data_IF_202044081871
#
_entry.id   IF_202044081871
#
_cell.length_a   1.000
_cell.length_b   1.000
_cell.length_c   1.000
_cell.angle_alpha   90.00
_cell.angle_beta   90.00
_cell.angle_gamma   90.00
#
_symmetry.space_group_name_H-M   'P 1'
#
loop_
_entity.id
_entity.type
_entity.pdbx_description
1 polymer ?
#
# COMPACT_ATOMS: atom_id res chain seq x y z
N UNK A 1 8.56 -12.23 13.83
CA UNK A 1 8.90 -12.01 12.98
C UNK A 1 9.16 -10.91 13.08
N UNK A 2 10.17 -9.38 13.14
CA UNK A 2 10.18 -7.91 13.36
C UNK A 2 10.86 -7.16 11.89
N UNK A 3 9.01 -6.84 11.85
CA UNK A 3 9.37 -5.26 10.45
C UNK A 3 9.06 -4.26 11.09
N UNK A 4 10.02 -3.48 9.97
CA UNK A 4 9.68 -2.19 10.12
C UNK A 4 9.13 -1.89 9.00
N UNK A 5 8.37 0.05 8.60
CA UNK A 5 7.85 0.05 7.53
C UNK A 5 8.08 1.62 7.86
N UNK A 6 8.43 2.13 7.15
CA UNK A 6 9.08 3.76 6.41
C UNK A 6 8.62 4.34 5.90
N UNK A 7 7.92 5.28 5.20
CA UNK A 7 7.55 6.38 3.74
C UNK A 7 9.32 7.56 4.50
N UNK A 8 10.09 7.52 3.70
CA UNK A 8 11.66 7.78 4.19
C UNK A 8 11.55 9.73 3.22
N UNK A 9 10.63 10.01 2.55
CA UNK A 9 10.50 10.97 2.11
C UNK A 9 11.32 11.80 0.96
N UNK A 10 11.47 11.10 -0.16
CA UNK A 10 12.12 11.14 -1.21
C UNK A 10 12.53 12.90 -1.47
N UNK A 11 13.72 12.53 -1.68
CA UNK A 11 14.93 14.18 -1.77
C UNK A 11 15.05 14.52 -0.41
N UNK A 12 14.30 15.31 0.30
CA UNK A 12 14.00 16.41 1.73
C UNK A 12 14.26 15.23 2.59
N UNK A 13 13.75 13.83 2.54
CA UNK A 13 13.77 13.08 4.14
C UNK A 13 15.11 12.21 4.24
N UNK A 14 14.94 11.35 4.56
CA UNK A 14 15.64 9.85 5.17
C UNK A 14 17.10 9.73 3.97
N UNK A 15 18.18 10.02 4.31
CA UNK A 15 19.39 9.12 3.31
C UNK A 15 19.50 8.06 3.46
N UNK A 16 20.32 7.19 2.77
CA UNK A 16 20.93 6.06 2.89
C UNK A 16 20.97 5.63 4.42
N UNK A 17 22.35 6.42 4.92
CA UNK A 17 22.67 6.19 6.20
C UNK A 17 21.83 6.39 7.30
N UNK A 18 20.16 7.02 7.15
CA UNK A 18 19.53 7.28 8.20
C UNK A 18 18.63 5.74 8.40
N UNK A 19 18.65 4.99 7.07
CA UNK A 19 17.78 3.67 6.90
C UNK A 19 18.74 2.95 7.82
N UNK A 20 20.04 3.02 7.24
CA UNK A 20 21.09 2.27 7.65
C UNK A 20 20.91 2.50 9.13
N UNK A 21 21.46 3.38 9.85
CA UNK A 21 21.04 3.55 11.58
C UNK A 21 20.20 3.11 11.75
N UNK A 22 18.92 2.70 11.41
CA UNK A 22 17.85 2.70 11.68
C UNK A 22 17.85 1.06 12.01
N UNK A 23 17.72 0.65 10.64
CA UNK A 23 18.68 -1.01 10.82
C UNK A 23 19.53 -1.76 11.60
N UNK A 24 20.44 -1.23 11.59
CA UNK A 24 21.47 -1.29 13.11
C UNK A 24 20.86 -1.45 14.51
N UNK A 25 20.12 -0.16 14.75
CA UNK A 25 19.49 0.17 15.87
C UNK A 25 18.56 -0.68 16.35
N UNK A 26 17.70 -1.02 15.16
CA UNK A 26 16.12 -2.26 15.62
C UNK A 26 16.54 -3.79 14.65
N UNK A 27 17.59 -4.00 14.34
CA UNK A 27 17.76 -5.23 13.34
C UNK A 27 16.13 -5.68 13.20
N UNK A 28 15.45 -5.26 12.35
CA UNK A 28 14.36 -6.30 11.26
C UNK A 28 14.82 -7.12 10.82
N UNK A 29 13.91 -8.17 10.99
CA UNK A 29 14.04 -8.86 9.73
C UNK A 29 13.76 -8.37 8.23
N UNK A 30 12.90 -7.65 8.25
CA UNK A 30 12.10 -6.88 7.48
C UNK A 30 12.05 -5.70 7.15
N UNK A 31 12.54 -5.06 6.43
CA UNK A 31 12.51 -3.51 6.13
C UNK A 31 11.74 -3.06 4.72
N UNK A 32 10.35 -2.23 4.51
CA UNK A 32 9.83 -2.10 3.40
C UNK A 32 10.22 -0.40 3.88
N UNK A 33 9.85 0.08 2.37
CA UNK A 33 10.34 1.52 2.40
C UNK A 33 9.27 2.30 1.53
N UNK A 34 9.05 3.31 1.40
CA UNK A 34 8.05 4.29 0.65
C UNK A 34 8.71 5.39 0.13
N UNK A 35 8.76 5.79 -0.83
CA UNK A 35 9.07 6.73 -1.59
C UNK A 35 10.78 6.73 -1.84
N UNK A 36 10.98 5.60 -1.80
CA UNK A 36 12.44 5.25 -1.59
C UNK A 36 13.29 5.73 -3.45
N UNK A 37 14.03 6.66 -3.15
CA UNK A 37 14.66 6.80 -4.47
C UNK A 37 16.06 6.26 -4.75
N UNK A 38 16.82 6.50 -5.83
CA UNK A 38 17.69 5.25 -6.26
C UNK A 38 18.82 5.34 -5.55
N UNK A 39 18.99 6.65 -4.70
CA UNK A 39 20.49 6.32 -3.88
C UNK A 39 20.24 5.56 -2.40
N UNK A 40 18.68 5.48 -2.46
CA UNK A 40 18.46 4.05 -1.16
C UNK A 40 18.78 2.67 -1.92
N UNK A 41 19.15 2.76 -3.03
CA UNK A 41 19.86 1.69 -3.30
C UNK A 41 21.24 0.85 -2.46
N UNK A 42 22.15 1.93 -2.76
CA UNK A 42 23.53 1.61 -2.08
C UNK A 42 23.47 1.21 -0.03
N UNK A 43 22.17 0.81 0.11
CA UNK A 43 21.96 0.48 1.42
C UNK A 43 22.14 -1.03 1.80
N UNK A 44 22.73 -1.79 0.85
CA UNK A 44 23.25 -3.06 1.05
C UNK A 44 24.93 -2.78 1.21
N UNK A 45 25.70 -1.88 0.61
CA UNK A 45 26.93 -1.43 0.63
C UNK A 45 27.24 -0.95 2.21
N UNK A 46 26.20 -0.72 2.88
CA UNK A 46 26.74 -0.09 4.24
C UNK A 46 25.89 -1.44 5.42
N UNK A 47 24.71 -2.14 5.30
CA UNK A 47 24.34 -3.14 6.35
C UNK A 47 24.53 -4.37 5.75
N UNK A 48 24.57 -4.45 4.15
CA UNK A 48 24.57 -5.84 4.07
C UNK A 48 23.21 -6.42 3.40
N UNK A 49 22.81 -8.14 3.43
CA UNK A 49 21.86 -8.26 2.91
C UNK A 49 20.99 -8.46 1.67
N UNK A 50 19.75 -8.65 1.13
CA UNK A 50 19.27 -9.01 0.32
C UNK A 50 18.16 -7.17 0.02
N UNK A 51 18.24 -6.45 -1.04
CA UNK A 51 17.88 -5.50 -1.79
C UNK A 51 17.09 -5.41 -2.22
N UNK A 52 15.70 -4.82 -2.59
CA UNK A 52 14.90 -5.01 -3.95
C UNK A 52 14.14 -3.74 -3.68
N UNK A 53 14.47 -2.86 -5.25
CA UNK A 53 13.34 -1.44 -5.57
C UNK A 53 12.81 -1.73 -6.52
N UNK A 54 11.19 -1.28 -6.42
CA UNK A 54 10.62 -0.84 -7.85
C UNK A 54 10.28 0.53 -7.63
N UNK A 55 10.76 1.19 -8.72
CA UNK A 55 10.33 2.00 -9.21
C UNK A 55 8.79 2.73 -9.49
N UNK A 56 8.09 3.63 -9.37
CA UNK A 56 7.10 3.72 -9.63
C UNK A 56 7.15 4.62 -11.08
N UNK A 57 6.55 4.34 -12.39
CA UNK A 57 6.62 4.68 -13.54
C UNK A 57 6.43 6.36 -13.32
N UNK A 58 7.35 7.05 -14.40
CA UNK A 58 7.74 8.60 -14.71
C UNK A 58 7.83 9.12 -13.12
N UNK A 59 8.30 8.17 -12.62
CA UNK A 59 8.98 8.65 -10.79
C UNK A 59 10.33 8.54 -10.62
N UNK A 60 11.11 9.44 -9.58
CA UNK A 60 12.29 9.37 -9.34
C UNK A 60 12.29 8.20 -8.20
N UNK A 61 11.16 8.03 -7.65
CA UNK A 61 10.99 6.89 -6.14
C UNK A 61 9.83 5.88 -6.17
N UNK A 62 10.18 4.90 -5.40
CA UNK A 62 9.63 3.62 -5.59
C UNK A 62 9.24 3.10 -3.78
N UNK A 63 9.23 1.50 -4.29
CA UNK A 63 8.79 0.97 -2.76
C UNK A 63 10.20 0.01 -2.85
N UNK A 64 10.64 -0.36 -1.88
CA UNK A 64 11.64 -0.70 -1.42
C UNK A 64 11.62 -1.49 -0.28
N UNK A 65 12.28 -3.09 -0.33
CA UNK A 65 12.21 -3.87 0.72
C UNK A 65 13.99 -4.38 0.90
N UNK A 66 14.45 -4.60 1.78
CA UNK A 66 15.43 -4.74 2.65
C UNK A 66 15.24 -5.91 3.90
N UNK A 67 15.72 -7.24 3.77
CA UNK A 67 16.43 -8.00 4.80
C UNK A 67 17.20 -8.64 4.64
N UNK A 68 17.96 -8.13 5.92
CA UNK A 68 19.26 -9.39 6.41
C UNK A 68 19.97 -10.58 6.02
N UNK A 69 18.30 -11.38 5.56
CA UNK A 69 18.45 -12.65 4.93
C UNK A 69 18.34 -12.59 3.61
N UNK A 70 18.41 -13.90 2.68
CA UNK A 70 18.07 -13.64 1.57
C UNK A 70 16.28 -13.71 1.16
N UNK A 71 16.41 -12.83 0.66
CA UNK A 71 14.72 -12.60 0.27
C UNK A 71 14.33 -12.79 -1.49
N UNK A 72 12.94 -13.64 -1.59
CA UNK A 72 12.62 -13.58 -3.01
C UNK A 72 12.60 -11.90 -3.23
N UNK A 73 12.72 -12.40 -4.96
CA UNK A 73 12.23 -11.63 -5.29
C UNK A 73 10.79 -10.62 -5.57
N UNK A 74 10.52 -9.31 -5.10
CA UNK A 74 9.49 -9.07 -4.56
C UNK A 74 8.45 -8.82 -6.06
N UNK A 75 7.28 -9.29 -6.20
CA UNK A 75 6.34 -9.18 -7.10
C UNK A 75 5.66 -8.06 -7.21
N UNK A 76 5.47 -6.99 -8.54
CA UNK A 76 4.84 -5.67 -8.02
C UNK A 76 3.35 -5.60 -8.79
N UNK A 77 2.81 -5.38 -7.88
CA UNK A 77 1.20 -5.17 -8.50
C UNK A 77 0.68 -4.15 -8.60
N UNK A 78 0.51 -3.65 -10.36
CA UNK A 78 -0.09 -2.17 -10.30
C UNK A 78 -1.95 -2.17 -9.80
N UNK A 79 -2.00 -1.05 -9.04
CA UNK A 79 -2.45 -0.95 -8.33
C UNK A 79 -4.02 -0.02 -9.64
N UNK A 80 -5.14 -0.21 -8.88
CA UNK A 80 -6.44 1.09 -9.76
C UNK A 80 -5.51 2.41 -9.85
N UNK A 81 -5.85 3.32 -10.72
CA UNK A 81 -5.76 4.82 -10.75
C UNK A 81 -7.19 5.48 -10.60
N UNK A 82 -6.83 6.39 -10.53
CA UNK A 82 -8.09 7.37 -10.82
C UNK A 82 -8.83 7.66 -12.02
N UNK A 83 -9.59 7.87 -12.49
CA UNK A 83 -10.63 7.99 -13.26
C UNK A 83 -10.18 9.27 -14.09
N UNK A 84 -9.98 10.81 -13.00
CA UNK A 84 -9.48 11.79 -13.41
C UNK A 84 -7.83 11.88 -13.87
N UNK A 85 -7.66 11.75 -15.59
CA UNK A 85 -6.44 11.87 -15.91
C UNK A 85 -5.64 12.88 -15.02
N UNK A 86 -4.14 12.57 -14.60
CA UNK A 86 -2.97 13.70 -13.90
C UNK A 86 -3.46 13.85 -12.47
N UNK A 87 -4.07 13.14 -12.24
CA UNK A 87 -4.36 14.09 -10.61
C UNK A 87 -3.78 13.30 -9.31
N UNK A 88 -3.97 11.85 -9.87
CA UNK A 88 -2.61 11.02 -8.68
C UNK A 88 -2.12 10.24 -9.85
N UNK A 89 -0.75 9.85 -9.00
CA UNK A 89 0.03 9.29 -10.02
C UNK A 89 0.02 7.98 -9.64
N UNK A 90 0.10 6.80 -10.41
CA UNK A 90 -0.12 5.66 -10.80
C UNK A 90 0.63 4.63 -9.70
N UNK A 91 0.02 3.83 -8.82
CA UNK A 91 0.72 3.16 -7.54
C UNK A 91 0.73 1.50 -8.02
N UNK A 92 1.58 1.10 -7.28
CA UNK A 92 1.52 -0.26 -6.85
C UNK A 92 2.08 -0.80 -5.55
N UNK A 93 1.96 -1.78 -5.28
CA UNK A 93 2.33 -2.74 -4.02
C UNK A 93 3.28 -3.85 -4.70
N UNK A 94 4.44 -3.70 -3.86
CA UNK A 94 5.41 -4.66 -3.73
C UNK A 94 5.09 -5.89 -2.92
N UNK A 95 4.77 -7.21 -3.44
CA UNK A 95 4.57 -7.86 -2.48
C UNK A 95 5.58 -9.44 -3.01
N UNK A 96 6.06 -9.81 -1.04
CA UNK A 96 6.92 -10.62 -1.22
C UNK A 96 6.29 -12.04 -0.17
N UNK A 97 6.37 -13.11 -0.58
CA UNK A 97 6.75 -14.11 0.58
C UNK A 97 8.07 -14.40 1.30
N UNK A 98 7.82 -14.42 2.51
CA UNK A 98 9.09 -14.09 3.49
C UNK A 98 8.61 -15.00 4.89
N UNK A 99 8.89 -16.10 4.98
CA UNK A 99 9.02 -16.14 6.55
C UNK A 99 7.74 -16.91 6.51
N UNK A 100 6.65 -17.60 5.56
CA UNK A 100 5.60 -18.12 5.70
C UNK A 100 4.63 -16.89 5.79
N UNK A 101 4.65 -15.50 5.73
CA UNK A 101 3.68 -14.53 5.75
C UNK A 101 3.95 -13.87 4.74
N UNK A 102 2.65 -13.49 3.55
CA UNK A 102 3.02 -12.96 2.69
C UNK A 102 2.52 -11.21 2.65
N UNK A 103 4.08 -10.76 2.72
CA UNK A 103 3.66 -8.83 2.60
C UNK A 103 3.37 -8.00 1.40
N UNK A 104 2.90 -7.24 1.45
CA UNK A 104 2.17 -5.82 0.99
C UNK A 104 3.09 -5.16 1.61
N UNK A 105 4.12 -4.22 0.62
CA UNK A 105 4.24 -3.14 0.87
C UNK A 105 3.98 -2.09 0.49
N UNK A 106 3.28 -0.82 0.79
CA UNK A 106 2.45 -0.24 0.14
C UNK A 106 2.70 1.12 0.18
N UNK A 107 2.28 2.23 -1.13
CA UNK A 107 2.08 3.66 -0.66
C UNK A 107 1.51 4.12 -1.59
N UNK A 108 -0.08 3.89 -0.48
CA UNK A 108 -1.24 4.22 -1.50
C UNK A 108 -1.93 5.71 -2.17
N UNK A 109 -2.82 6.03 -2.69
CA UNK A 109 -3.05 7.01 -3.30
C UNK A 109 -3.68 7.88 -2.22
N UNK A 110 -3.64 9.22 -2.35
CA UNK A 110 -4.64 10.05 -1.79
C UNK A 110 -6.39 10.02 -1.93
N UNK A 111 -7.01 9.80 -1.45
CA UNK A 111 -8.50 10.02 -1.73
C UNK A 111 -9.11 8.83 -0.93
N UNK A 112 -10.09 8.66 -0.27
CA UNK A 112 -10.65 8.19 0.35
C UNK A 112 -11.44 6.61 -0.39
N UNK A 113 -11.74 7.17 -1.44
CA UNK A 113 -12.30 5.45 -1.62
C UNK A 113 -11.22 5.14 -2.90
N UNK A 114 -10.31 5.93 -3.41
CA UNK A 114 -9.30 5.07 -4.34
C UNK A 114 -8.17 4.37 -3.75
N UNK A 115 -8.00 4.79 -2.34
CA UNK A 115 -7.27 4.04 -1.46
C UNK A 115 -8.02 2.61 -0.94
N UNK A 116 -8.74 2.65 -0.52
CA UNK A 116 -10.10 1.44 -0.23
C UNK A 116 -10.25 0.42 -0.95
N UNK A 117 -10.53 1.21 -2.81
CA UNK A 117 -10.25 0.37 -3.62
C UNK A 117 -8.78 -0.24 -3.74
N UNK A 118 -7.50 0.19 -3.86
CA UNK A 118 -6.21 -0.24 -3.90
C UNK A 118 -5.94 -1.47 -2.90
N UNK A 119 -6.70 -1.14 -1.78
CA UNK A 119 -6.43 -2.41 -0.46
C UNK A 119 -6.84 -3.33 -0.71
N UNK A 120 -8.44 -3.11 -1.64
CA UNK A 120 -8.92 -4.22 -1.84
C UNK A 120 -8.73 -5.26 -2.99
N UNK A 121 -7.96 -4.20 -4.06
CA UNK A 121 -7.34 -5.10 -5.12
C UNK A 121 -6.36 -5.75 -4.64
N UNK A 122 -5.44 -5.82 -3.77
CA UNK A 122 -4.51 -5.90 -2.56
C UNK A 122 -4.35 -7.08 -2.00
N UNK A 123 -5.60 -6.92 -1.11
CA UNK A 123 -6.09 -8.27 -0.06
C UNK A 123 -6.48 -9.66 -1.04
N UNK A 124 -7.17 -8.88 -2.52
CA UNK A 124 -7.79 -10.20 -3.21
C UNK A 124 -6.02 -10.97 -3.60
N UNK A 125 -5.21 -10.22 -4.19
CA UNK A 125 -4.10 -10.46 -4.42
C UNK A 125 -3.00 -11.51 -3.22
N UNK A 126 -3.48 -11.58 -2.01
CA UNK A 126 -2.81 -12.28 -1.33
C UNK A 126 -3.33 -13.33 -0.79
N UNK A 127 -2.39 -14.88 -0.19
CA UNK A 127 -3.39 -15.70 0.29
C UNK A 127 -2.57 -15.93 1.73
N UNK A 128 -3.53 -16.83 2.10
CA UNK A 128 -2.89 -17.45 3.59
C UNK A 128 -2.40 -16.34 4.59
N UNK A 129 -1.46 -16.57 5.43
CA UNK A 129 -1.18 -15.58 6.35
C UNK A 129 -0.65 -13.85 5.75
N UNK A 130 -1.15 -13.17 5.90
CA UNK A 130 -0.96 -11.82 5.13
C UNK A 130 -0.86 -10.39 5.63
N UNK A 131 -0.25 -9.84 5.56
CA UNK A 131 0.31 -8.22 6.19
C UNK A 131 0.13 -7.07 4.81
N UNK A 132 -0.32 -5.98 4.51
CA UNK A 132 -0.38 -5.18 3.65
C UNK A 132 -0.19 -4.36 5.17
N UNK A 133 1.42 -3.32 4.22
CA UNK A 133 2.05 -2.55 5.83
C UNK A 133 2.39 -1.54 4.62
N UNK A 134 2.62 0.05 4.93
CA UNK A 134 2.79 1.36 4.60
C UNK A 134 2.36 2.51 5.16
N UNK A 135 2.50 3.54 3.97
CA UNK A 135 1.74 4.43 4.10
C UNK A 135 0.78 4.33 3.24
N UNK A 136 -1.05 4.76 3.87
CA UNK A 136 -2.07 4.50 3.66
C UNK A 136 -2.50 5.40 2.88
N UNK A 137 -1.70 7.33 3.25
CA UNK A 137 -2.47 8.19 2.73
C UNK A 137 -4.28 8.21 3.27
N UNK A 138 -4.28 7.77 4.05
CA UNK A 138 -5.99 7.50 4.88
C UNK A 138 -5.72 7.79 6.04
N UNK A 139 -7.03 8.73 6.04
CA UNK A 139 -7.13 8.72 7.84
C UNK A 139 -8.70 8.39 7.94
N UNK A 140 -8.82 8.09 9.41
CA UNK A 140 -9.93 7.53 10.00
C UNK A 140 -9.55 5.95 9.72
N UNK A 141 -10.89 5.13 10.06
CA UNK A 141 -10.98 3.55 10.46
C UNK A 141 -11.12 3.35 8.95
N UNK A 142 -10.16 2.17 8.76
CA UNK A 142 -10.28 1.29 7.62
C UNK A 142 -11.00 0.08 7.95
N UNK A 143 -12.02 -0.61 7.12
CA UNK A 143 -12.33 -2.11 6.98
C UNK A 143 -12.16 -2.31 6.07
N UNK A 144 -11.33 -3.99 6.22
CA UNK A 144 -10.98 -4.37 5.17
C UNK A 144 -11.35 -6.36 5.53
N UNK A 145 -12.21 -6.97 4.32
CA UNK A 145 -12.48 -8.36 4.65
C UNK A 145 -11.61 -9.07 5.05
N UNK A 146 -11.62 -10.05 6.16
CA UNK A 146 -10.63 -10.68 5.90
C UNK A 146 -9.25 -10.40 7.03
N UNK A 147 -8.85 -8.91 7.06
CA UNK A 147 -7.99 -8.26 7.73
C UNK A 147 -8.39 -7.40 8.78
N UNK A 148 -7.49 -7.39 10.10
CA UNK A 148 -7.63 -6.62 11.05
C UNK A 148 -6.44 -5.67 11.11
N UNK A 149 -6.95 -3.90 11.66
CA UNK A 149 -5.65 -3.48 11.73
C UNK A 149 -4.99 -3.50 12.94
N UNK A 150 -3.90 -4.35 13.14
CA UNK A 150 -2.84 -4.80 14.32
C UNK A 150 -1.74 -3.66 14.25
N UNK A 151 -1.70 -2.79 13.74
CA UNK A 151 -0.73 -1.80 13.72
C UNK A 151 -0.86 -0.75 14.69
N UNK A 152 0.36 0.26 15.05
CA UNK A 152 0.63 1.31 16.04
C UNK A 152 -0.82 1.89 16.03
N UNK A 153 -1.23 2.54 16.83
CA UNK A 153 -2.74 3.62 16.63
C UNK A 153 -2.29 5.19 16.72
N UNK A 154 -0.81 5.22 17.14
CA UNK A 154 -0.01 6.92 17.85
C UNK A 154 0.07 7.49 16.02
N UNK A 155 -0.15 8.68 15.83
CA UNK A 155 0.24 9.37 14.59
C UNK A 155 1.65 8.97 14.40
N UNK A 156 1.72 9.08 13.03
CA UNK A 156 2.63 8.66 12.04
C UNK A 156 3.20 9.65 11.28
N UNK A 157 2.53 10.68 11.25
CA UNK A 157 3.05 11.19 10.00
C UNK A 157 2.58 12.73 10.58
N UNK A 158 3.47 13.81 10.59
CA UNK A 158 3.79 15.11 11.16
C UNK A 158 4.28 16.08 9.82
N UNK A 159 3.54 16.38 9.20
CA UNK A 159 4.29 17.64 8.24
C UNK A 159 4.60 18.68 9.06
N UNK A 160 3.84 19.15 9.91
CA UNK A 160 4.00 20.43 10.73
C UNK A 160 3.94 20.03 12.20
N UNK A 161 4.01 21.08 13.20
CA UNK A 161 3.83 20.93 14.66
C UNK A 161 2.52 20.96 15.12
N UNK A 162 1.14 21.28 14.77
CA UNK A 162 0.26 21.34 14.84
C UNK A 162 -0.44 19.96 14.17
N UNK A 163 -0.30 19.25 13.62
CA UNK A 163 -1.34 18.53 12.78
C UNK A 163 -0.76 17.01 12.65
N UNK A 164 -1.25 16.20 13.37
CA UNK A 164 -0.59 14.74 12.97
C UNK A 164 -1.26 13.88 12.87
N UNK A 165 -0.98 12.99 11.55
CA UNK A 165 -2.38 12.04 11.26
C UNK A 165 -1.47 10.57 11.32
N UNK A 166 -2.44 9.46 11.31
CA UNK A 166 -2.12 8.66 11.67
C UNK A 166 -1.80 8.00 10.18
N UNK A 167 -0.97 8.04 9.52
CA UNK A 167 -1.01 7.13 7.88
C UNK A 167 0.00 5.92 7.49
N UNK A 168 0.45 5.38 8.29
CA UNK A 168 1.17 4.42 7.96
C UNK A 168 0.67 3.45 9.11
N UNK A 169 0.19 2.17 8.99
CA UNK A 169 -0.66 1.25 8.80
C UNK A 169 -0.07 0.11 8.95
N UNK A 170 -0.86 -1.32 9.41
CA UNK A 170 -0.52 -2.62 9.17
C UNK A 170 -1.59 -3.41 9.55
N UNK A 171 -2.48 -3.62 8.16
CA UNK A 171 -3.90 -4.73 7.93
C UNK A 171 -3.04 -6.36 7.72
N UNK A 172 -3.48 -7.21 8.65
CA UNK A 172 -3.05 -8.51 9.04
C UNK A 172 -4.19 -9.78 8.85
N UNK A 173 -3.94 -10.49 8.62
CA UNK A 173 -4.90 -11.29 8.27
C UNK A 173 -3.99 -13.18 8.63
N UNK A 174 -4.37 -13.45 9.86
CA UNK A 174 -3.93 -14.84 9.95
C UNK A 174 -2.77 -14.32 10.77
N UNK A 175 -2.69 -13.21 11.74
CA UNK A 175 -1.46 -12.65 12.37
C UNK A 175 -1.99 -11.83 13.26
N UNK A 176 -1.21 -12.04 14.43
CA UNK A 176 -0.88 -11.30 15.34
C UNK A 176 0.55 -10.36 15.95
N UNK A 177 0.44 -8.90 16.11
CA UNK A 177 0.86 -8.15 16.41
C UNK A 177 1.35 -8.09 18.00
N UNK A 178 2.56 -8.58 18.61
CA UNK A 178 2.79 -8.98 19.37
C UNK A 178 3.17 -7.93 20.43
N UNK A 179 4.27 -6.96 19.37
CA UNK A 179 4.87 -5.88 19.84
C UNK A 179 4.40 -4.63 18.85
N UNK A 180 3.73 -3.70 18.61
CA UNK A 180 3.77 -2.69 18.17
C UNK A 180 4.04 -1.41 18.36
N UNK A 181 4.66 -0.17 17.61
CA UNK A 181 5.03 0.84 17.97
C UNK A 181 5.47 2.09 16.96
N UNK A 182 5.48 2.97 17.42
CA UNK A 182 6.02 4.22 16.61
C UNK A 182 7.44 4.73 17.13
N UNK A 183 8.29 4.85 16.03
CA UNK A 183 9.96 4.87 16.14
C UNK A 183 9.86 6.45 16.10
N UNK A 184 11.36 6.43 16.80
CA UNK A 184 11.69 8.52 16.43
C UNK A 184 11.68 8.42 15.31
N UNK A 185 11.01 9.99 14.59
CA UNK A 185 11.03 10.59 13.75
C UNK A 185 12.73 10.93 13.35
N UNK A 186 12.75 10.40 11.64
CA UNK A 186 14.55 10.96 11.78
C UNK A 186 13.90 12.45 11.12
N UNK A 187 14.82 12.75 9.43
CA UNK A 187 14.24 13.40 8.70
C UNK A 187 13.16 13.74 7.71
N UNK A 188 12.44 12.40 7.57
CA UNK A 188 11.49 12.51 7.18
C UNK A 188 10.51 12.89 7.97
N UNK A 189 8.74 13.44 7.61
CA UNK A 189 7.63 14.24 7.84
C UNK A 189 6.97 12.35 8.48
N UNK A 190 7.57 11.03 8.06
CA UNK A 190 6.73 10.01 8.54
C UNK A 190 7.64 9.67 9.77
N UNK A 191 7.05 8.77 10.49
CA UNK A 191 7.79 8.18 11.93
C UNK A 191 7.95 6.59 11.24
N UNK A 192 8.94 6.02 11.08
CA UNK A 192 8.84 4.75 11.24
C UNK A 192 7.87 3.65 12.01
N UNK A 193 7.05 2.77 11.70
CA UNK A 193 6.74 1.49 12.43
C UNK A 193 7.16 0.45 12.50
N UNK A 194 7.43 -0.36 13.63
CA UNK A 194 8.11 -1.70 14.45
C UNK A 194 6.96 -2.20 14.31
N UNK A 195 7.06 -3.11 13.83
CA UNK A 195 5.76 -4.44 14.32
C UNK A 195 6.72 -5.55 14.57
N UNK A 196 6.36 -6.59 15.56
CA UNK A 196 6.51 -8.03 15.82
C UNK A 196 5.12 -8.72 15.58
N UNK A 197 5.46 -9.45 14.54
CA UNK A 197 4.80 -10.32 13.80
C UNK A 197 4.83 -11.61 14.19
N UNK A 198 3.20 -12.64 14.49
CA UNK A 198 3.56 -13.91 14.53
C UNK A 198 2.01 -14.53 13.63
N UNK A 199 2.33 -15.56 12.96
CA UNK A 199 1.05 -16.06 12.43
C UNK A 199 0.56 -17.14 13.43
N UNK A 200 -0.64 -16.90 13.64
CA UNK A 200 -2.03 -17.63 14.09
C UNK A 200 -2.91 -18.09 13.20
N UNK A 201 -2.91 -19.73 13.16
CA UNK A 201 -3.57 -20.35 12.45
C UNK A 201 -4.67 -20.57 12.69
N UNK A 202 -5.45 -19.99 13.75
CA UNK A 202 -6.75 -20.08 14.24
C UNK A 202 -7.18 -18.81 13.58
N UNK A 203 -6.56 -17.76 13.44
CA UNK A 203 -7.39 -16.41 13.10
C UNK A 203 -7.33 -16.51 11.21
N UNK A 204 -6.72 -17.74 10.90
CA UNK A 204 -7.14 -17.79 9.45
C UNK A 204 -8.53 -18.11 9.36
N UNK A 205 -9.03 -19.49 9.83
CA UNK A 205 -10.06 -20.44 9.72
C UNK A 205 -11.28 -19.12 9.84
N UNK A 206 -10.97 -18.13 10.73
CA UNK A 206 -12.16 -17.13 10.81
C UNK A 206 -12.48 -16.19 9.63
N UNK A 207 -11.14 -16.13 9.33
CA UNK A 207 -10.97 -14.67 7.66
C UNK A 207 -11.73 -15.03 7.07
N UNK A 208 -11.83 -16.08 6.51
CA UNK A 208 -12.30 -16.87 5.20
C UNK A 208 -14.06 -17.54 5.51
N UNK A 209 -15.19 -16.43 6.26
CA UNK A 209 -16.26 -17.13 6.59
C UNK A 209 -16.81 -17.50 4.77
N UNK A 210 -17.06 -18.70 4.72
CA UNK A 210 -17.88 -19.10 3.44
C UNK A 210 -18.95 -18.20 2.69
N UNK A 211 -18.60 -17.36 2.45
CA UNK A 211 -19.68 -16.59 1.34
C UNK A 211 -20.57 -16.16 1.84
N UNK A 212 -20.75 -14.64 1.87
CA UNK A 212 -21.95 -14.06 0.62
C UNK A 212 -21.56 -12.75 -0.39
N UNK A 213 -20.20 -12.15 0.31
CA UNK A 213 -19.87 -11.03 0.03
C UNK A 213 -19.02 -10.73 -1.64
N UNK A 214 -18.56 -12.12 -2.21
CA UNK A 214 -18.19 -12.13 -3.69
C UNK A 214 -19.13 -11.84 -4.35
N UNK A 215 -20.29 -12.51 -4.11
CA UNK A 215 -21.34 -12.19 -5.21
C UNK A 215 -21.90 -10.63 -5.64
N UNK A 216 -22.02 -9.92 -4.40
CA UNK A 216 -22.38 -8.73 -4.40
C UNK A 216 -21.39 -7.26 -4.94
N UNK A 217 -20.42 -7.82 -4.61
CA UNK A 217 -19.26 -6.44 -5.29
C UNK A 217 -18.87 -6.80 -6.54
N UNK A 218 -18.91 -8.58 -6.89
CA UNK A 218 -19.01 -8.81 -8.73
C UNK A 218 -19.63 -8.20 -9.04
N UNK A 219 -21.15 -8.27 -8.59
CA UNK A 219 -22.53 -7.51 -8.99
C UNK A 219 -22.36 -6.23 -8.82
N UNK A 220 -22.07 -5.72 -8.08
CA UNK A 220 -21.53 -4.37 -8.26
C UNK A 220 -20.79 -3.59 -9.29
N UNK A 221 -19.48 -4.22 -9.45
CA UNK A 221 -18.35 -3.97 -10.22
C UNK A 221 -19.01 -4.32 -11.51
N UNK A 222 -19.93 -5.38 -11.88
CA UNK A 222 -20.79 -5.66 -13.40
C UNK A 222 -21.64 -4.73 -13.48
N UNK A 223 -22.34 -4.57 -12.45
CA UNK A 223 -23.34 -3.51 -12.56
C UNK A 223 -22.60 -1.34 -13.21
N UNK A 224 -21.84 -1.75 -12.75
CA UNK A 224 -21.06 -0.05 -12.87
C UNK A 224 -20.26 -0.56 -14.58
N UNK A 225 -19.81 -1.64 -14.99
CA UNK A 225 -19.33 -1.72 -16.04
C UNK A 225 -20.08 -2.08 -17.17
N UNK A 226 -21.70 -2.28 -16.64
CA UNK A 226 -22.49 -2.22 -17.75
C UNK A 226 -23.80 -1.37 -17.90
N UNK A 227 -23.23 -0.27 -17.21
CA UNK A 227 -24.17 0.90 -17.62
C UNK A 227 -23.28 1.75 -18.70
N UNK A 228 -23.92 2.12 -20.08
CA UNK A 228 -22.59 2.46 -21.39
C UNK A 228 -23.44 4.01 -21.06
N UNK A 229 -22.40 4.55 -20.23
CA UNK A 229 -22.41 6.00 -20.29
C UNK A 229 -22.40 6.05 -21.88
N UNK A 230 -21.65 5.41 -22.65
CA UNK A 230 -21.37 5.56 -24.13
C UNK A 230 -22.32 5.43 -25.31
N UNK A 231 -23.75 4.93 -24.40
CA UNK A 231 -24.75 4.51 -25.65
C UNK A 231 -25.94 5.93 -25.35
N UNK A 232 -25.86 6.57 -24.09
CA UNK A 232 -26.68 7.72 -24.11
C UNK A 232 -25.69 8.80 -24.54
N UNK A 233 -24.35 9.04 -24.54
CA UNK A 233 -23.61 10.34 -25.20
C UNK A 233 -24.13 10.12 -26.97
N UNK A 234 -23.55 8.94 -27.21
CA UNK A 234 -23.87 8.43 -29.08
C UNK A 234 -25.62 8.67 -29.17
N UNK A 235 -26.43 8.23 -28.53
CA UNK A 235 -27.53 8.70 -28.96
C UNK A 235 -28.11 9.91 -28.99
N UNK A 236 -27.56 11.00 -28.19
CA UNK A 236 -27.38 12.62 -28.47
C UNK A 236 -27.26 12.94 -29.62
N UNK A 237 -25.58 13.13 -29.40
CA UNK A 237 -25.13 12.75 -30.47
C UNK A 237 -25.68 12.91 -31.95
N UNK A 238 -25.88 11.41 -32.12
CA UNK A 238 -27.25 11.30 -33.41
C UNK A 238 -28.62 12.16 -33.28
N UNK A 239 -28.85 12.36 -32.32
CA UNK A 239 -30.36 13.58 -32.75
C UNK A 239 -29.89 14.59 -33.06
N UNK A 240 -28.88 15.18 -32.80
CA UNK A 240 -28.28 16.83 -32.78
C UNK A 240 -28.10 16.68 -34.39
N UNK A 241 -27.35 15.83 -35.26
CA UNK A 241 -26.74 15.57 -36.63
C UNK A 241 -28.29 14.90 -37.17
N UNK A 242 -29.60 14.70 -36.74
CA UNK A 242 -30.43 14.25 -37.81
C UNK A 242 -31.20 15.48 -38.13
N UNK A 243 -31.80 16.52 -36.78
CA UNK A 243 -32.41 17.68 -36.55
C UNK A 243 -31.67 18.50 -37.85
N UNK A 244 -30.58 18.63 -38.49
CA UNK A 244 -29.82 20.04 -39.04
C UNK A 244 -30.26 19.19 -40.83
N UNK A 245 -30.72 18.17 -41.10
CA UNK A 245 -31.21 18.37 -42.38
C UNK A 245 -33.15 17.93 -42.78
N UNK A 246 -33.38 18.60 -42.09
CA UNK A 246 -34.99 19.15 -42.14
C UNK A 246 -35.30 20.45 -42.78
N UNK A 247 -34.51 21.71 -42.60
CA UNK A 247 -34.22 22.31 -42.77
C UNK A 247 -33.72 23.12 -44.02
N UNK A 248 -33.63 22.67 -45.19
CA UNK A 248 -32.83 23.03 -46.32
C UNK A 248 -33.82 22.97 -47.79
#
# INVERSE_FOLDING_TARGET
MKVISWNVLRLTGAAVEDVAALIHRHRPDLALLQEATQDISDLPKLVGGTFFREPLEGRIYGLAMWSPHALPRPRALRLPVSQVPGRVPPRLAQIVNFGGINFANVHLSHGQFLNRWQLFRIANALAGPAAIIGDYNAVGPISLPGFKDIGPRQPTHSPATILSFRLDRCMGRGLKCTHGRVLARGPSDHHPISLELQVVPALLENAFPAHPFRSNVERLIAAVQEKPIRARLRRRLLREHAGDRRSA
#
